data_IF_846747647288
#
_entry.id   IF_846747647288
#
_cell.length_a   1.000
_cell.length_b   1.000
_cell.length_c   1.000
_cell.angle_alpha   90.00
_cell.angle_beta   90.00
_cell.angle_gamma   90.00
#
_symmetry.space_group_name_H-M   'P 1'
#
loop_
_entity.id
_entity.type
_entity.pdbx_description
1 polymer ?
#
# COMPACT_ATOMS: atom_id res chain seq x y z
N UNK A 1 -2.71 15.24 -19.54
CA UNK A 1 -3.49 15.12 -18.68
C UNK A 1 -3.41 14.17 -17.71
N UNK A 2 -4.76 13.19 -18.61
CA UNK A 2 -5.32 12.24 -17.81
C UNK A 2 -4.49 11.07 -18.47
N UNK A 3 -3.41 11.05 -19.09
CA UNK A 3 -2.65 9.68 -19.56
C UNK A 3 -1.82 9.72 -18.29
N UNK A 4 -1.37 10.67 -17.69
CA UNK A 4 0.23 10.42 -16.97
C UNK A 4 -0.41 9.63 -15.36
N UNK A 5 -1.88 9.74 -15.61
CA UNK A 5 -2.50 9.68 -13.98
C UNK A 5 -2.77 8.14 -13.79
N UNK A 6 -2.85 7.02 -15.27
CA UNK A 6 -2.80 6.19 -15.26
C UNK A 6 -2.57 4.89 -14.80
N UNK A 7 -1.10 5.29 -14.88
CA UNK A 7 0.20 3.80 -14.24
C UNK A 7 0.01 4.10 -12.89
N UNK A 8 0.07 5.55 -12.02
CA UNK A 8 0.18 5.41 -10.34
C UNK A 8 -1.32 4.93 -10.26
N UNK A 9 -2.53 5.02 -10.72
CA UNK A 9 -3.63 4.90 -10.37
C UNK A 9 -4.00 2.97 -10.21
N UNK A 10 -3.14 2.49 -11.93
CA UNK A 10 -3.66 1.02 -11.42
C UNK A 10 -2.68 0.64 -10.94
N UNK A 11 -1.20 1.24 -10.16
CA UNK A 11 -0.57 0.41 -9.81
C UNK A 11 -0.99 0.46 -7.87
N UNK A 12 -1.86 1.67 -7.47
CA UNK A 12 -2.29 1.70 -6.60
C UNK A 12 -3.30 0.64 -6.04
N UNK A 13 -4.46 0.35 -7.73
CA UNK A 13 -5.24 -0.58 -7.78
C UNK A 13 -4.80 -2.46 -7.00
N UNK A 14 -3.52 -2.37 -8.15
CA UNK A 14 -3.45 -3.62 -8.38
C UNK A 14 -2.49 -3.79 -6.42
N UNK A 15 -2.11 -2.83 -5.70
CA UNK A 15 -1.74 -2.71 -4.56
C UNK A 15 -2.84 -2.99 -2.89
N UNK A 16 -4.05 -2.53 -3.77
CA UNK A 16 -5.31 -2.21 -2.83
C UNK A 16 -5.55 -4.36 -2.96
N UNK A 17 -5.80 -4.67 -3.92
CA UNK A 17 -6.23 -5.91 -4.26
C UNK A 17 -5.84 -7.15 -4.13
N UNK A 18 -4.25 -6.79 -3.78
CA UNK A 18 -3.43 -7.76 -3.54
C UNK A 18 -3.57 -7.75 -2.18
N UNK A 19 -3.37 -6.63 -1.15
CA UNK A 19 -3.78 -6.23 0.58
C UNK A 19 -4.40 -7.14 1.04
N UNK A 20 -6.09 -6.77 -0.24
CA UNK A 20 -6.99 -7.42 0.22
C UNK A 20 -7.12 -9.40 0.12
N UNK A 21 -6.45 -9.74 -0.88
CA UNK A 21 -6.44 -11.11 -1.34
C UNK A 21 -5.30 -11.74 -0.08
N UNK A 22 -4.53 -10.94 0.00
CA UNK A 22 -3.06 -11.71 1.16
C UNK A 22 -4.11 -11.38 2.61
N UNK A 23 -4.60 -10.50 3.06
CA UNK A 23 -5.19 -10.96 3.92
C UNK A 23 -6.44 -11.92 4.58
N UNK A 24 -7.02 -11.96 2.91
CA UNK A 24 -8.00 -13.13 3.32
C UNK A 24 -7.03 -13.99 3.33
N UNK A 25 -6.35 -14.82 2.91
CA UNK A 25 -5.69 -15.79 2.73
C UNK A 25 -4.87 -16.18 3.85
N UNK A 26 -4.83 -15.12 4.59
CA UNK A 26 -3.67 -15.23 6.12
C UNK A 26 -4.75 -15.25 7.20
N UNK A 27 -5.68 -14.87 7.29
CA UNK A 27 -6.97 -15.28 8.01
C UNK A 27 -7.51 -16.84 7.98
N UNK A 28 -7.41 -17.58 6.59
CA UNK A 28 -8.15 -18.64 6.13
C UNK A 28 -6.93 -19.60 6.66
N UNK A 29 -5.37 -19.23 6.27
CA UNK A 29 -4.99 -20.04 6.72
C UNK A 29 -4.42 -20.60 8.24
N UNK A 30 -4.45 -19.29 8.78
CA UNK A 30 -4.04 -19.37 10.80
C UNK A 30 -5.23 -18.52 11.35
N UNK A 31 -6.58 -19.01 10.54
CA UNK A 31 -7.81 -19.34 11.63
C UNK A 31 -7.77 -20.32 12.80
N UNK A 32 -7.72 -21.39 13.00
CA UNK A 32 -7.71 -22.60 13.54
C UNK A 32 -6.29 -22.45 14.56
N UNK A 33 -5.46 -21.55 14.27
CA UNK A 33 -3.68 -21.85 14.78
C UNK A 33 -3.62 -21.32 15.83
N UNK A 34 -2.66 -21.42 16.69
CA UNK A 34 -1.71 -20.48 17.87
C UNK A 34 -1.78 -19.25 17.48
N UNK A 35 -1.52 -19.12 16.10
CA UNK A 35 -0.82 -17.89 15.18
C UNK A 35 -2.23 -16.95 15.07
N UNK A 36 -3.82 -17.15 15.28
CA UNK A 36 -4.76 -16.73 14.77
C UNK A 36 -4.72 -15.19 15.09
N UNK A 37 -3.98 -14.69 16.46
CA UNK A 37 -4.11 -13.15 16.80
C UNK A 37 -3.38 -12.62 16.05
N UNK A 38 -2.01 -12.58 15.72
CA UNK A 38 -0.78 -12.51 15.15
C UNK A 38 -1.64 -12.17 13.83
N UNK A 39 -2.12 -13.51 12.87
CA UNK A 39 -2.60 -13.21 11.39
C UNK A 39 -4.03 -12.23 11.33
N UNK A 40 -4.96 -11.90 12.45
CA UNK A 40 -5.68 -11.14 12.79
C UNK A 40 -5.23 -9.64 12.61
N UNK A 41 -4.32 -9.57 13.48
CA UNK A 41 -3.70 -8.27 13.57
C UNK A 41 -2.75 -7.98 11.99
N UNK A 42 -2.16 -9.10 11.50
CA UNK A 42 -1.18 -8.31 10.34
C UNK A 42 -2.12 -8.16 9.51
N UNK A 43 -3.20 -9.15 9.02
CA UNK A 43 -4.80 -8.71 8.18
C UNK A 43 -5.67 -7.68 8.36
N UNK A 44 -5.43 -7.46 9.27
CA UNK A 44 -6.07 -5.89 9.81
C UNK A 44 -5.20 -4.68 9.20
N UNK A 45 -3.91 -4.33 9.34
CA UNK A 45 -2.90 -3.76 8.92
C UNK A 45 -2.95 -3.32 7.18
N UNK A 46 -2.68 -4.94 6.50
CA UNK A 46 -3.00 -4.94 5.08
C UNK A 46 -4.20 -4.47 4.80
N UNK A 47 -5.76 -4.62 5.33
CA UNK A 47 -6.48 -4.27 5.47
C UNK A 47 -6.51 -2.79 5.11
N UNK A 48 -6.40 -2.43 5.98
CA UNK A 48 -5.86 -0.85 6.48
C UNK A 48 -4.89 0.03 5.17
N UNK A 49 -3.96 -0.70 4.78
CA UNK A 49 -2.99 -0.40 3.70
C UNK A 49 -4.26 -0.29 2.08
N UNK A 50 -4.80 -1.32 2.02
CA UNK A 50 -5.55 -1.95 0.77
C UNK A 50 -6.79 -0.15 1.01
N UNK A 51 -7.51 0.07 2.16
CA UNK A 51 -8.50 1.06 2.19
C UNK A 51 -7.45 2.57 1.80
N UNK A 52 -6.45 2.45 2.48
CA UNK A 52 -5.71 4.01 1.79
C UNK A 52 -5.61 4.04 0.55
N UNK A 53 -5.35 3.13 0.06
CA UNK A 53 -5.25 2.91 -1.56
C UNK A 53 -6.35 3.06 -2.31
N UNK A 54 -6.99 3.29 -1.80
CA UNK A 54 -8.87 3.25 -2.23
C UNK A 54 -8.79 5.08 -2.39
N UNK A 55 -8.99 5.14 -1.10
CA UNK A 55 -9.22 6.60 -0.48
C UNK A 55 -7.98 7.74 -1.49
N UNK A 56 -6.60 7.07 -1.65
CA UNK A 56 -5.71 7.72 -2.73
C UNK A 56 -6.22 7.73 -3.84
N UNK A 57 -6.50 6.72 -4.22
CA UNK A 57 -7.09 6.97 -5.47
C UNK A 57 -8.03 7.89 -5.79
N UNK A 58 -9.05 7.85 -5.00
CA UNK A 58 -10.13 8.66 -4.63
C UNK A 58 -9.93 10.14 -4.64
N UNK A 59 -9.45 10.53 -4.13
CA UNK A 59 -8.35 11.93 -3.67
C UNK A 59 -7.48 12.25 -5.22
N UNK A 60 -6.72 11.47 -5.52
CA UNK A 60 -6.01 11.69 -6.62
C UNK A 60 -7.19 12.02 -8.08
N UNK A 61 -7.71 11.41 -8.19
CA UNK A 61 -9.48 11.39 -9.26
C UNK A 61 -10.08 12.62 -9.41
N UNK A 62 -10.06 13.17 -7.86
CA UNK A 62 -10.98 14.35 -7.20
C UNK A 62 -9.99 15.68 -7.42
N UNK A 63 -8.90 15.74 -7.66
CA UNK A 63 -7.64 16.44 -7.37
C UNK A 63 -7.99 17.21 -6.02
N UNK A 64 -7.95 16.56 -4.43
CA UNK A 64 -7.99 17.46 -3.87
C UNK A 64 -6.71 17.76 -2.85
N UNK A 65 -6.49 18.51 -2.15
CA UNK A 65 -5.41 18.89 -1.66
C UNK A 65 -5.19 17.69 -0.57
N UNK A 66 -6.55 17.24 0.63
CA UNK A 66 -5.69 16.39 1.43
C UNK A 66 -4.86 14.56 0.82
N UNK A 67 -5.65 14.34 -0.46
CA UNK A 67 -5.13 13.17 -1.12
C UNK A 67 -3.05 13.39 -0.81
N UNK A 68 -2.95 14.38 -1.09
CA UNK A 68 -1.65 14.76 -0.59
C UNK A 68 -1.19 14.23 1.09
N UNK A 69 -2.12 14.73 1.96
CA UNK A 69 -1.45 14.36 3.38
C UNK A 69 -1.79 12.76 3.59
N UNK A 70 -2.62 11.99 3.33
CA UNK A 70 -3.43 10.49 3.24
C UNK A 70 -1.94 9.91 2.20
N UNK A 71 -1.58 10.37 0.95
CA UNK A 71 -0.21 9.90 0.50
C UNK A 71 0.95 9.68 1.45
N UNK A 72 1.32 10.85 1.93
CA UNK A 72 2.40 10.90 2.83
C UNK A 72 2.09 9.84 4.08
N UNK A 73 0.91 9.76 4.49
CA UNK A 73 0.53 8.92 5.52
C UNK A 73 0.80 7.44 5.33
N UNK A 74 0.35 7.45 4.01
CA UNK A 74 0.46 5.66 3.41
C UNK A 74 1.59 5.25 2.70
N UNK A 75 2.71 6.33 2.31
CA UNK A 75 3.83 6.30 2.23
C UNK A 75 4.69 5.36 3.37
N UNK A 76 4.67 5.98 4.47
CA UNK A 76 5.39 5.83 6.13
C UNK A 76 5.33 4.60 6.46
N UNK A 77 3.60 4.62 6.03
CA UNK A 77 3.15 3.01 6.91
C UNK A 77 3.91 2.06 5.61
N UNK A 78 3.86 2.04 4.51
CA UNK A 78 4.02 1.38 3.28
C UNK A 78 5.36 0.79 3.66
N UNK A 79 6.55 2.01 3.78
CA UNK A 79 7.77 1.86 3.68
C UNK A 79 7.91 0.78 5.32
N UNK A 80 7.06 1.03 6.32
CA UNK A 80 7.44 0.54 7.46
C UNK A 80 7.45 -1.12 7.37
N UNK A 81 6.19 -1.43 6.62
CA UNK A 81 5.63 -2.53 6.00
C UNK A 81 6.75 -3.14 4.90
N UNK A 82 6.98 -2.80 4.19
CA UNK A 82 8.28 -3.21 3.42
C UNK A 82 9.23 -3.76 3.62
N UNK A 83 9.81 -2.61 4.82
CA UNK A 83 11.20 -3.05 5.25
C UNK A 83 10.99 -4.52 6.23
N UNK A 84 9.76 -4.43 7.01
CA UNK A 84 9.17 -5.25 8.37
C UNK A 84 9.23 -6.75 7.38
N UNK A 85 8.87 -6.35 6.13
CA UNK A 85 8.59 -7.90 5.26
C UNK A 85 9.75 -8.15 4.81
N UNK A 86 10.68 -7.58 4.57
CA UNK A 86 11.90 -7.55 3.75
C UNK A 86 12.69 -8.45 4.96
N UNK A 87 12.81 -7.94 6.53
CA UNK A 87 13.17 -8.55 7.26
C UNK A 87 12.79 -9.87 7.81
N UNK A 88 11.67 -10.22 7.76
CA UNK A 88 10.96 -11.24 7.73
C UNK A 88 11.25 -12.69 6.77
N UNK A 89 11.55 -11.74 5.53
CA UNK A 89 11.42 -12.98 4.71
C UNK A 89 12.82 -13.27 4.27
N UNK A 90 13.69 -12.68 4.59
CA UNK A 90 15.13 -12.99 4.91
C UNK A 90 15.58 -13.82 6.48
N UNK A 91 14.72 -13.70 7.18
CA UNK A 91 14.67 -14.50 8.31
C UNK A 91 14.08 -15.96 8.62
N UNK A 92 13.35 -16.10 7.24
CA UNK A 92 12.82 -17.36 6.71
C UNK A 92 13.03 -17.74 4.95
N UNK A 93 14.09 -17.47 4.49
CA UNK A 93 14.00 -17.59 3.22
C UNK A 93 13.33 -17.29 2.07
N UNK A 94 12.75 -16.47 2.29
CA UNK A 94 11.61 -16.39 1.52
C UNK A 94 11.76 -15.31 0.76
N UNK A 95 11.10 -15.36 -1.01
CA UNK A 95 11.90 -14.20 -1.97
C UNK A 95 11.03 -12.47 -1.19
N UNK A 96 12.34 -12.17 -0.91
CA UNK A 96 12.09 -10.20 -0.08
C UNK A 96 11.78 -8.80 -1.79
N UNK A 97 11.34 -9.96 -2.81
CA UNK A 97 10.43 -9.40 -4.46
C UNK A 97 9.49 -8.16 -3.52
N UNK A 98 8.62 -9.04 -2.97
CA UNK A 98 7.31 -8.10 -2.12
C UNK A 98 7.62 -7.10 -1.51
N UNK A 99 8.46 -6.37 -0.78
CA UNK A 99 8.84 -5.71 0.16
C UNK A 99 9.44 -4.94 -1.28
N UNK A 100 10.66 -5.21 -2.04
CA UNK A 100 11.07 -4.10 -3.04
C UNK A 100 9.83 -3.58 -4.15
N UNK A 101 9.15 -4.65 -4.38
CA UNK A 101 8.48 -4.28 -5.68
C UNK A 101 6.70 -2.77 -4.44
N UNK A 102 7.09 -3.33 -3.34
CA UNK A 102 6.13 -2.25 -2.37
C UNK A 102 6.76 -0.70 -2.11
N UNK A 103 8.29 -0.56 -2.04
CA UNK A 103 9.34 0.28 -2.31
C UNK A 103 9.54 1.07 -3.61
N UNK A 104 9.10 0.54 -4.23
CA UNK A 104 9.50 0.99 -6.08
C UNK A 104 7.73 1.61 -6.20
N UNK A 105 7.11 1.34 -5.79
CA UNK A 105 5.37 1.58 -5.59
C UNK A 105 5.15 2.58 -5.31
N UNK A 106 5.94 3.04 -3.58
CA UNK A 106 5.18 4.29 -3.11
C UNK A 106 6.14 5.13 -3.32
N UNK A 107 7.32 4.98 -3.82
CA UNK A 107 8.39 6.24 -4.06
C UNK A 107 8.11 7.16 -5.54
N UNK A 108 7.65 5.85 -6.63
CA UNK A 108 6.71 6.99 -7.80
C UNK A 108 5.42 7.60 -7.30
N UNK A 109 4.40 7.11 -6.72
CA UNK A 109 3.30 7.50 -5.91
C UNK A 109 4.23 9.00 -5.39
N UNK A 110 5.29 8.74 -4.45
CA UNK A 110 5.70 10.21 -3.93
C UNK A 110 6.20 11.33 -5.13
N UNK A 111 7.12 10.74 -6.20
CA UNK A 111 7.70 11.23 -7.32
C UNK A 111 6.32 12.12 -7.76
N UNK A 112 5.47 11.59 -8.41
CA UNK A 112 4.21 11.81 -8.65
C UNK A 112 3.18 13.24 -7.59
N UNK A 113 2.98 12.72 -6.65
CA UNK A 113 2.28 13.72 -6.02
C UNK A 113 3.13 14.77 -5.73
N UNK A 114 4.69 14.93 -5.30
CA UNK A 114 5.13 15.99 -5.59
C UNK A 114 5.20 16.59 -6.63
N UNK A 115 5.52 16.07 -8.32
CA UNK A 115 5.61 16.67 -9.17
C UNK A 115 4.39 17.08 -9.21
N UNK A 116 3.45 16.42 -8.74
CA UNK A 116 2.01 17.80 -9.32
C UNK A 116 1.20 18.17 -8.05
N UNK A 117 2.12 18.41 -7.54
CA UNK A 117 1.24 19.32 -6.24
C UNK A 117 0.74 20.18 -6.77
N UNK A 118 1.33 21.34 -7.75
CA UNK A 118 0.24 22.27 -8.20
C UNK A 118 -1.15 22.22 -8.55
N UNK A 119 -1.52 21.06 -9.12
CA UNK A 119 -3.00 20.33 -9.17
C UNK A 119 -3.79 20.34 -8.32
N UNK A 120 -3.28 20.63 -6.83
CA UNK A 120 -3.98 20.48 -5.52
C UNK A 120 -3.76 21.43 -4.51
N UNK A 121 -3.37 22.54 -4.62
CA UNK A 121 -3.31 23.59 -4.32
C UNK A 121 -4.15 25.04 -4.85
N UNK A 122 -5.32 24.85 -4.93
CA UNK A 122 -6.19 25.75 -5.24
C UNK A 122 -6.56 26.29 -3.88
#
# INVERSE_FOLDING_TARGET
MKKDLTPVIILLGILAVFSFVMSGLTLIQYANTEFASQALAGSSVRIGIGILAVILILGIIKHRSWALYIGIIFMSFGIINSIWSIIISARFELPAIFGIAMLILFSATLYYIISKRHLFID
#
